data_IF_287851091226
#
_entry.id   IF_287851091226
#
_cell.length_a   1.000
_cell.length_b   1.000
_cell.length_c   1.000
_cell.angle_alpha   90.00
_cell.angle_beta   90.00
_cell.angle_gamma   90.00
#
_symmetry.space_group_name_H-M   'P 1'
#
loop_
_entity.id
_entity.type
_entity.pdbx_description
1 polymer ?
#
# COMPACT_ATOMS: atom_id res chain seq x y z
N UNK A 1 21.42 -14.28 23.48
CA UNK A 1 20.39 -13.51 22.85
C UNK A 1 20.96 -12.21 22.41
N UNK A 2 22.38 -11.57 22.69
CA UNK A 2 22.55 -10.16 22.26
C UNK A 2 23.17 -10.03 21.00
N UNK A 3 23.72 -11.45 20.55
CA UNK A 3 24.12 -11.32 19.03
C UNK A 3 23.15 -11.53 17.83
N UNK A 4 22.09 -11.73 18.00
CA UNK A 4 21.19 -11.82 17.30
C UNK A 4 20.38 -10.45 17.01
N UNK A 5 20.59 -9.53 18.12
CA UNK A 5 19.80 -7.84 17.48
C UNK A 5 21.06 -7.12 16.75
N UNK A 6 22.03 -7.61 16.62
CA UNK A 6 23.24 -7.08 15.79
C UNK A 6 23.08 -6.79 14.11
N UNK A 7 22.03 -8.01 13.90
CA UNK A 7 21.37 -8.79 12.58
C UNK A 7 20.61 -8.07 12.24
N UNK A 8 19.68 -7.57 12.71
CA UNK A 8 18.32 -6.86 12.23
C UNK A 8 19.06 -5.91 11.47
N UNK A 9 18.58 -5.98 10.06
CA UNK A 9 18.60 -5.20 9.03
C UNK A 9 17.30 -4.32 8.77
N UNK A 10 17.33 -3.23 8.17
CA UNK A 10 16.18 -2.08 8.04
C UNK A 10 16.37 -1.06 6.19
N UNK A 11 15.55 -1.41 6.23
CA UNK A 11 15.30 -0.38 4.57
C UNK A 11 13.93 0.40 4.79
N UNK A 12 14.04 1.33 4.29
CA UNK A 12 13.38 2.02 4.56
C UNK A 12 13.22 2.84 2.98
N UNK A 13 11.82 2.97 2.46
CA UNK A 13 11.35 3.56 0.92
C UNK A 13 10.18 4.21 0.95
N UNK A 14 10.14 5.44 0.12
CA UNK A 14 9.11 6.20 -0.66
C UNK A 14 8.92 6.53 -1.69
N UNK A 15 7.55 5.95 -1.80
CA UNK A 15 6.82 5.75 -3.09
C UNK A 15 5.72 6.80 -3.59
N UNK A 16 6.05 7.47 -4.73
CA UNK A 16 4.92 8.00 -5.21
C UNK A 16 4.36 7.40 -6.35
N UNK A 17 2.87 7.48 -6.69
CA UNK A 17 2.53 6.57 -7.89
C UNK A 17 1.07 7.89 -8.00
N UNK A 18 0.89 8.03 -9.60
CA UNK A 18 0.15 8.56 -10.00
C UNK A 18 -0.78 7.35 -10.76
N UNK A 19 -2.11 7.27 -10.29
CA UNK A 19 -3.21 7.26 -10.69
C UNK A 19 -3.90 7.70 -11.92
N UNK A 20 -3.60 7.35 -13.35
CA UNK A 20 -4.14 7.89 -14.76
C UNK A 20 -5.72 7.67 -14.56
N UNK A 21 -6.93 7.08 -14.45
CA UNK A 21 -8.03 6.99 -13.93
C UNK A 21 -8.51 7.65 -13.35
N UNK A 22 -7.72 8.02 -11.93
CA UNK A 22 -8.42 8.31 -10.96
C UNK A 22 -7.91 10.07 -11.18
N UNK A 23 -7.14 10.62 -11.38
CA UNK A 23 -6.62 11.92 -11.69
C UNK A 23 -5.94 11.79 -10.80
N UNK A 24 -5.36 11.47 -9.38
CA UNK A 24 -4.64 11.73 -8.21
C UNK A 24 -3.71 10.86 -8.21
N UNK A 25 -2.92 11.01 -7.17
CA UNK A 25 -1.22 11.16 -6.20
C UNK A 25 -1.54 10.36 -5.45
N UNK A 26 -0.75 8.56 -5.23
CA UNK A 26 -1.21 7.81 -4.09
C UNK A 26 0.67 7.60 -3.33
N UNK A 27 0.79 8.14 -1.96
CA UNK A 27 2.11 8.36 -1.64
C UNK A 27 1.93 6.71 -0.70
N UNK A 28 3.60 6.35 -0.18
CA UNK A 28 3.29 5.42 0.40
C UNK A 28 4.79 5.84 1.11
N UNK A 29 4.79 4.89 2.35
CA UNK A 29 5.97 5.34 3.34
C UNK A 29 6.66 3.55 3.92
N UNK A 30 7.67 3.35 3.59
CA UNK A 30 7.38 1.80 3.68
C UNK A 30 9.00 1.39 5.08
N UNK A 31 8.60 0.75 6.19
CA UNK A 31 9.85 0.32 6.74
C UNK A 31 9.87 -1.25 6.54
N UNK A 32 10.99 -1.66 5.98
CA UNK A 32 11.31 -3.01 6.04
C UNK A 32 11.79 -3.40 6.98
N UNK A 33 11.49 -4.23 7.92
CA UNK A 33 12.64 -4.79 9.38
C UNK A 33 13.08 -6.46 8.92
N UNK A 34 14.44 -6.96 8.57
CA UNK A 34 14.49 -7.93 8.14
C UNK A 34 15.44 -8.96 9.24
N UNK A 35 14.72 -9.51 10.21
CA UNK A 35 15.60 -9.82 11.73
C UNK A 35 16.19 -11.39 10.66
N UNK A 36 16.08 -11.78 9.73
CA UNK A 36 16.23 -13.11 9.16
C UNK A 36 16.75 -12.78 7.46
N UNK A 37 17.27 -13.71 6.58
CA UNK A 37 17.34 -13.24 4.85
C UNK A 37 16.40 -13.56 4.59
N UNK A 38 15.26 -14.74 5.33
CA UNK A 38 14.39 -15.46 4.65
C UNK A 38 13.21 -14.70 5.62
N UNK A 39 12.71 -13.84 6.12
CA UNK A 39 11.75 -13.45 6.89
C UNK A 39 11.86 -11.94 6.99
N UNK A 40 11.20 -10.54 6.85
CA UNK A 40 11.24 -9.31 7.23
C UNK A 40 9.31 -9.58 7.40
N UNK A 41 9.10 -8.36 8.70
CA UNK A 41 8.03 -7.42 8.77
C UNK A 41 8.51 -6.54 7.56
N UNK A 42 6.74 -5.77 7.13
CA UNK A 42 6.82 -4.72 6.10
C UNK A 42 5.54 -4.17 6.92
N UNK A 43 6.14 -2.57 7.35
CA UNK A 43 5.16 -1.93 7.84
C UNK A 43 5.19 -0.55 6.90
N UNK A 44 4.22 0.30 6.27
CA UNK A 44 3.85 0.42 5.46
C UNK A 44 2.38 1.99 5.73
N UNK A 45 2.83 3.06 5.93
CA UNK A 45 1.78 4.07 5.69
C UNK A 45 1.64 4.63 3.98
N UNK A 46 0.43 4.95 3.67
CA UNK A 46 -0.44 4.95 2.73
C UNK A 46 -0.98 6.34 2.38
N UNK A 47 -0.85 7.12 2.32
CA UNK A 47 -1.56 8.26 1.64
C UNK A 47 -2.47 8.22 0.41
N UNK A 48 -3.91 7.76 0.29
CA UNK A 48 -5.04 6.98 -0.68
C UNK A 48 -5.90 8.15 -0.68
N UNK A 49 -5.49 8.66 -1.89
CA UNK A 49 -6.61 10.02 -2.31
C UNK A 49 -7.92 9.64 -2.42
N UNK A 50 -8.04 8.00 -2.74
CA UNK A 50 -9.25 7.76 -3.07
C UNK A 50 -10.39 7.49 -1.99
N UNK A 51 -9.31 7.10 -0.55
CA UNK A 51 -10.56 7.09 0.57
C UNK A 51 -11.14 5.17 0.89
N UNK A 52 -12.47 5.41 1.33
CA UNK A 52 -13.53 4.78 1.46
C UNK A 52 -14.55 4.61 1.26
N UNK A 53 -15.44 3.95 0.96
CA UNK A 53 -16.72 4.71 0.60
C UNK A 53 -17.45 3.31 1.72
N UNK A 54 -18.46 3.92 3.14
CA UNK A 54 -19.58 3.32 3.76
C UNK A 54 -20.28 3.56 3.18
N UNK A 55 -20.93 2.48 3.61
CA UNK A 55 -22.52 2.24 3.73
C UNK A 55 -22.87 2.86 5.19
N UNK A 56 -23.94 3.81 5.28
CA UNK A 56 -24.28 3.92 6.77
C UNK A 56 -25.88 3.90 6.38
N UNK A 57 -26.43 2.74 6.97
CA UNK A 57 -28.05 2.92 7.36
C UNK A 57 -28.84 3.91 8.26
N UNK A 58 -29.06 4.78 7.75
CA UNK A 58 -29.88 5.96 9.07
C UNK A 58 -31.44 5.65 9.00
N UNK A 59 -31.84 5.12 10.15
CA UNK A 59 -32.90 5.50 10.55
C UNK A 59 -33.80 6.80 10.76
N UNK A 60 -34.16 7.55 9.85
CA UNK A 60 -34.94 8.95 10.22
C UNK A 60 -36.29 8.33 10.13
N UNK A 61 -36.97 8.90 11.29
CA UNK A 61 -38.17 9.09 11.24
C UNK A 61 -38.87 10.28 11.79
N UNK A 62 -39.72 10.96 11.07
CA UNK A 62 -40.57 12.35 11.06
C UNK A 62 -41.44 12.38 12.21
N UNK A 63 -41.62 13.09 13.25
CA UNK A 63 -42.45 13.10 14.30
C UNK A 63 -43.86 12.63 13.60
N UNK A 64 -44.28 11.08 13.61
CA UNK A 64 -46.17 10.26 13.53
C UNK A 64 -46.01 9.39 12.13
N UNK A 65 -44.82 9.33 11.61
CA UNK A 65 -44.52 7.98 10.26
C UNK A 65 -44.00 7.38 11.07
N UNK A 66 -44.21 5.91 10.52
CA UNK A 66 -43.23 4.59 10.69
C UNK A 66 -41.46 4.76 10.21
N UNK A 67 -40.63 4.35 10.39
CA UNK A 67 -39.53 4.34 10.74
C UNK A 67 -39.03 3.99 9.04
N UNK A 68 -38.79 4.73 8.37
CA UNK A 68 -38.10 4.75 6.80
C UNK A 68 -36.45 4.47 6.97
N UNK A 69 -35.87 3.73 6.53
CA UNK A 69 -34.88 3.10 6.13
C UNK A 69 -34.39 3.83 5.33
N UNK A 70 -33.25 5.00 5.90
CA UNK A 70 -32.75 5.51 4.19
C UNK A 70 -31.14 5.14 4.29
N UNK A 71 -30.65 4.43 3.47
CA UNK A 71 -29.14 4.29 3.19
C UNK A 71 -28.23 5.42 2.76
N UNK A 72 -27.64 5.99 3.11
CA UNK A 72 -26.88 7.39 3.68
C UNK A 72 -25.46 6.31 3.07
N UNK A 73 -24.65 7.12 1.86
CA UNK A 73 -24.11 6.71 1.27
C UNK A 73 -22.79 8.17 1.73
N UNK A 74 -22.01 7.30 2.63
CA UNK A 74 -20.52 8.36 3.17
C UNK A 74 -19.45 7.98 2.46
N UNK A 75 -18.79 9.03 1.60
CA UNK A 75 -17.79 8.52 1.10
C UNK A 75 -16.68 9.18 1.70
N UNK A 76 -15.11 8.97 1.90
CA UNK A 76 -14.21 10.05 2.50
C UNK A 76 -12.89 9.87 1.86
N UNK A 77 -12.48 10.74 1.45
CA UNK A 77 -11.36 11.00 0.66
C UNK A 77 -10.02 11.11 1.66
N UNK A 78 -8.83 11.42 1.01
CA UNK A 78 -7.67 11.77 1.48
C UNK A 78 -7.83 11.28 2.91
N UNK A 79 -7.32 9.59 2.42
CA UNK A 79 -7.03 8.78 4.24
C UNK A 79 -5.88 7.90 4.15
N UNK A 80 -5.23 8.53 5.47
CA UNK A 80 -4.29 7.77 5.59
C UNK A 80 -4.24 6.30 6.09
N UNK A 81 -4.28 5.48 5.56
CA UNK A 81 -4.15 3.87 5.64
C UNK A 81 -2.60 3.10 5.72
N UNK A 82 -2.76 2.41 7.02
CA UNK A 82 -1.28 1.37 7.07
C UNK A 82 -1.30 -0.15 6.84
N UNK A 83 0.07 -0.19 6.45
CA UNK A 83 0.00 -2.04 5.94
C UNK A 83 1.11 -2.31 7.66
N UNK A 84 0.35 -3.42 8.04
CA UNK A 84 1.86 -4.23 8.96
C UNK A 84 1.24 -5.60 8.03
N UNK A 85 2.84 -6.16 7.48
CA UNK A 85 2.58 -7.83 6.65
C UNK A 85 3.58 -8.95 7.02
N UNK A 86 3.55 -9.96 7.92
CA UNK A 86 4.38 -10.95 8.24
C UNK A 86 4.81 -11.45 6.58
N UNK A 87 6.10 -11.37 6.28
CA UNK A 87 6.79 -11.91 5.53
C UNK A 87 7.46 -13.43 5.62
N UNK A 88 7.55 -14.44 4.69
CA UNK A 88 8.66 -15.44 3.94
C UNK A 88 9.11 -15.31 3.32
N UNK A 89 10.45 -15.60 2.26
CA UNK A 89 11.34 -15.48 1.58
C UNK A 89 11.41 -17.29 1.18
N UNK A 90 11.41 -17.12 -0.36
CA UNK A 90 11.51 -18.35 -0.28
C UNK A 90 12.39 -18.24 -2.01
N UNK A 91 13.79 -18.21 -1.84
CA UNK A 91 14.37 -17.76 -2.83
C UNK A 91 14.09 -16.90 -3.72
N UNK A 92 13.15 -16.83 -5.04
CA UNK A 92 12.85 -15.62 -5.33
C UNK A 92 11.50 -15.32 -5.04
N UNK A 93 10.94 -16.05 -4.51
CA UNK A 93 9.56 -16.57 -4.07
C UNK A 93 9.14 -15.35 -2.68
N UNK A 94 8.12 -14.25 -2.21
CA UNK A 94 7.96 -14.26 -1.24
C UNK A 94 6.28 -14.26 -0.73
N UNK A 95 6.44 -14.69 0.39
CA UNK A 95 4.74 -14.46 0.64
C UNK A 95 4.86 -13.63 2.05
N UNK A 96 3.32 -13.04 1.70
CA UNK A 96 3.29 -11.84 2.61
C UNK A 96 2.08 -12.08 3.05
N UNK A 97 1.34 -11.92 4.65
CA UNK A 97 0.61 -11.66 5.01
C UNK A 97 0.32 -10.71 5.97
N UNK A 98 -1.53 -10.16 6.05
CA UNK A 98 -1.72 -9.62 7.59
C UNK A 98 -2.01 -8.00 7.58
N UNK A 99 -2.29 -7.16 7.82
CA UNK A 99 -3.33 -5.90 7.02
C UNK A 99 -2.05 -4.87 6.21
N UNK A 100 -3.37 -5.19 4.81
CA UNK A 100 -3.07 -4.59 3.71
C UNK A 100 -3.97 -3.36 3.93
N UNK A 101 -3.01 -1.92 3.46
CA UNK A 101 -4.03 -0.54 3.54
C UNK A 101 -5.11 -0.91 4.22
N UNK A 102 -4.76 -0.90 5.48
CA UNK A 102 -5.91 -0.57 7.36
C UNK A 102 -6.93 -2.59 6.47
N UNK A 103 -7.04 -2.83 5.88
CA UNK A 103 -7.56 -4.48 5.70
C UNK A 103 -7.04 -5.64 5.69
N UNK A 104 -7.71 -6.70 6.12
CA UNK A 104 -6.80 -7.63 6.02
C UNK A 104 -6.37 -8.70 4.89
N UNK A 105 -5.43 -9.05 4.15
CA UNK A 105 -4.96 -9.16 2.96
C UNK A 105 -3.81 -10.17 2.99
N UNK A 106 -3.26 -10.72 2.00
CA UNK A 106 -2.08 -11.75 1.01
C UNK A 106 -1.32 -10.78 0.37
N UNK A 107 -0.08 -11.31 0.15
CA UNK A 107 0.83 -10.74 -1.27
C UNK A 107 1.55 -11.74 -1.75
N UNK A 108 2.11 -11.24 -2.40
CA UNK A 108 3.58 -12.28 -3.42
C UNK A 108 3.89 -11.97 -4.30
N UNK A 109 5.50 -11.69 -3.89
CA UNK A 109 6.21 -11.44 -4.69
C UNK A 109 7.17 -12.24 -5.09
N UNK A 110 7.69 -11.58 -6.41
CA UNK A 110 8.96 -12.45 -7.40
C UNK A 110 10.14 -11.36 -7.83
N UNK A 111 11.18 -12.10 -7.06
CA UNK A 111 12.37 -10.97 -6.94
C UNK A 111 13.28 -11.76 -8.22
N UNK A 112 13.45 -11.18 -9.06
CA UNK A 112 15.01 -11.18 -10.28
C UNK A 112 15.87 -10.57 -10.01
N UNK A 113 17.18 -10.88 -10.53
CA UNK A 113 18.33 -9.97 -11.09
C UNK A 113 18.97 -9.59 -9.38
N UNK A 114 19.03 -10.24 -8.79
CA UNK A 114 19.51 -9.83 -7.28
C UNK A 114 18.31 -8.71 -6.77
N UNK A 115 17.26 -8.71 -7.14
CA UNK A 115 16.28 -8.34 -5.98
C UNK A 115 15.97 -6.74 -6.76
N UNK A 116 16.82 -6.31 -8.60
CA UNK A 116 16.67 -5.10 -9.35
C UNK A 116 15.39 -4.92 -9.60
N UNK A 117 14.35 -6.34 -10.32
CA UNK A 117 12.82 -6.30 -11.12
C UNK A 117 12.42 -7.28 -9.66
N UNK A 118 10.97 -6.48 -9.39
CA UNK A 118 10.32 -7.19 -8.36
C UNK A 118 8.45 -7.26 -8.99
N UNK A 119 8.48 -8.30 -9.41
CA UNK A 119 6.69 -8.26 -9.90
C UNK A 119 5.62 -8.82 -8.53
N UNK A 120 4.81 -7.79 -7.76
CA UNK A 120 4.27 -8.14 -6.61
C UNK A 120 2.37 -8.13 -7.34
N UNK A 121 1.97 -8.73 -6.13
CA UNK A 121 0.50 -9.19 -6.27
C UNK A 121 -0.09 -9.40 -4.90
N UNK A 122 -0.97 -8.19 -4.62
CA UNK A 122 -2.02 -8.10 -3.26
C UNK A 122 -3.11 -8.42 -3.62
N UNK A 123 -3.91 -9.05 -2.43
CA UNK A 123 -4.96 -9.12 -2.72
C UNK A 123 -5.73 -9.13 -0.95
N UNK A 124 -6.60 -7.92 -1.06
CA UNK A 124 -7.09 -7.38 0.28
C UNK A 124 -8.56 -6.90 0.13
N UNK A 125 -8.77 -6.23 1.17
CA UNK A 125 -10.20 -5.41 1.15
C UNK A 125 -11.03 -6.48 0.43
N UNK A 126 -12.20 -7.80 1.21
CA UNK A 126 -12.50 -8.68 0.99
C UNK A 126 -14.07 -8.32 1.29
N UNK A 127 -14.04 -6.74 2.05
CA UNK A 127 -15.55 -6.74 2.25
C UNK A 127 -16.02 -5.27 1.84
N UNK A 128 -15.88 -5.26 0.27
CA UNK A 128 -16.20 -3.72 -0.21
C UNK A 128 -17.56 -3.41 -0.62
N UNK A 129 -18.48 -2.54 -0.21
CA UNK A 129 -19.56 -2.75 -0.48
C UNK A 129 -20.29 -2.50 -1.24
N UNK A 130 -19.24 -1.92 -2.29
CA UNK A 130 -19.67 -1.69 -3.75
C UNK A 130 -18.70 -2.64 -4.76
N UNK A 131 -18.37 -3.36 -4.40
CA UNK A 131 -17.31 -3.94 -5.57
C UNK A 131 -17.36 -5.64 -5.54
N UNK A 132 -17.88 -6.53 -6.78
CA UNK A 132 -18.04 -7.89 -6.94
C UNK A 132 -16.67 -8.69 -6.08
N UNK A 133 -15.37 -8.26 -6.31
CA UNK A 133 -14.31 -8.76 -6.24
C UNK A 133 -13.60 -8.45 -4.92
N UNK A 134 -12.62 -8.63 -4.36
CA UNK A 134 -11.44 -8.26 -3.52
C UNK A 134 -10.69 -7.39 -4.26
N UNK A 135 -10.02 -6.44 -3.72
CA UNK A 135 -8.72 -5.63 -3.98
C UNK A 135 -7.64 -6.11 -4.85
N UNK A 136 -7.43 -6.47 -6.17
CA UNK A 136 -6.41 -6.75 -6.44
C UNK A 136 -5.47 -6.14 -7.05
N UNK A 137 -4.08 -5.90 -6.50
CA UNK A 137 -3.36 -4.90 -6.98
C UNK A 137 -2.24 -5.45 -7.68
N UNK A 138 -1.65 -5.79 -8.69
CA UNK A 138 -0.40 -6.17 -9.30
C UNK A 138 0.48 -5.15 -10.15
N UNK A 139 1.96 -5.25 -9.41
CA UNK A 139 2.82 -4.31 -10.17
C UNK A 139 4.21 -4.76 -10.28
N UNK A 140 4.91 -4.03 -10.96
CA UNK A 140 5.90 -4.44 -10.98
C UNK A 140 7.31 -2.79 -10.67
N UNK A 141 8.23 -3.64 -9.65
CA UNK A 141 9.42 -2.40 -9.07
C UNK A 141 10.37 -2.47 -10.28
N UNK A 142 11.04 -1.58 -10.90
CA UNK A 142 12.11 -1.56 -11.50
C UNK A 142 13.44 -0.85 -10.87
N UNK A 143 14.96 -1.08 -10.15
CA UNK A 143 16.08 -0.19 -9.47
C UNK A 143 16.62 -0.21 -10.90
N UNK A 144 16.31 1.55 -11.13
CA UNK A 144 17.15 2.20 -12.20
C UNK A 144 18.59 1.91 -11.80
N UNK A 145 19.09 2.86 -10.81
CA UNK A 145 20.20 3.43 -10.27
C UNK A 145 20.45 2.84 -9.15
N UNK A 146 20.74 2.88 -7.94
CA UNK A 146 20.93 2.97 -6.55
C UNK A 146 20.01 3.49 -5.89
N UNK A 147 19.46 3.47 -4.77
CA UNK A 147 18.24 4.21 -3.92
C UNK A 147 16.87 4.23 -4.98
N UNK A 148 17.34 4.34 -6.45
CA UNK A 148 15.89 5.04 -7.00
C UNK A 148 15.40 4.14 -8.15
N UNK A 149 14.32 3.98 -8.18
CA UNK A 149 13.20 2.73 -8.68
C UNK A 149 12.07 3.54 -9.11
N UNK A 150 11.67 3.07 -10.33
CA UNK A 150 10.73 2.95 -10.76
C UNK A 150 9.13 2.39 -10.88
N UNK A 151 7.96 2.22 -10.57
CA UNK A 151 7.04 1.22 -10.56
C UNK A 151 5.94 1.43 -11.39
N UNK A 152 5.31 0.57 -12.09
CA UNK A 152 4.11 0.22 -12.92
C UNK A 152 3.14 -0.65 -12.44
N UNK A 153 1.88 -0.70 -12.48
CA UNK A 153 0.85 -2.00 -12.45
C UNK A 153 -0.64 -1.43 -12.58
N UNK A 154 -1.38 -2.38 -11.76
CA UNK A 154 -2.76 -2.07 -12.18
C UNK A 154 -3.45 -2.25 -10.59
N UNK A 155 -4.04 -1.35 -10.44
CA UNK A 155 -4.70 -1.17 -8.92
C UNK A 155 -6.12 -1.73 -9.28
N UNK A 156 -6.62 -2.54 -8.24
CA UNK A 156 -8.18 -2.83 -8.75
C UNK A 156 -8.58 -3.90 -9.72
N UNK A 157 -7.44 -4.54 -10.43
CA UNK A 157 -7.44 -5.35 -11.12
C UNK A 157 -8.69 -5.85 -12.23
N UNK A 158 -9.70 -6.76 -11.63
CA UNK A 158 -10.90 -7.07 -11.73
C UNK A 158 -12.18 -6.33 -11.51
N UNK A 159 -12.14 -5.16 -10.83
CA UNK A 159 -13.45 -4.73 -10.46
C UNK A 159 -13.82 -3.46 -11.51
N UNK A 160 -14.87 -3.56 -11.98
CA UNK A 160 -15.00 -2.20 -13.42
C UNK A 160 -14.75 -0.68 -12.71
N UNK A 161 -14.07 -0.29 -13.18
CA UNK A 161 -14.01 1.28 -13.17
C UNK A 161 -15.69 2.12 -12.98
N UNK A 162 -15.60 2.77 -11.78
CA UNK A 162 -17.39 3.45 -11.79
C UNK A 162 -17.12 4.97 -11.62
N UNK A 163 -17.21 5.68 -12.32
CA UNK A 163 -17.75 7.29 -12.46
C UNK A 163 -18.54 7.59 -10.94
N UNK A 164 -18.03 8.51 -10.51
CA UNK A 164 -18.31 8.92 -9.38
C UNK A 164 -18.88 10.58 -10.28
N UNK A 165 -20.53 10.34 -10.02
CA UNK A 165 -20.92 12.07 -11.02
C UNK A 165 -20.95 13.09 -9.88
N UNK A 166 -21.01 12.55 -8.31
CA UNK A 166 -20.53 13.69 -7.28
C UNK A 166 -19.18 14.64 -7.20
N UNK A 167 -18.25 13.63 -7.60
CA UNK A 167 -16.63 14.08 -7.57
C UNK A 167 -16.30 14.51 -8.70
N UNK A 168 -17.31 13.69 -9.68
CA UNK A 168 -16.45 14.15 -11.03
C UNK A 168 -15.29 13.34 -11.35
N UNK A 169 -14.98 11.81 -10.50
CA UNK A 169 -13.88 11.13 -10.61
C UNK A 169 -14.48 9.55 -10.95
N UNK A 170 -13.08 9.04 -11.39
CA UNK A 170 -13.86 7.46 -10.94
C UNK A 170 -12.93 7.18 -9.90
N UNK A 171 -13.52 6.62 -8.79
CA UNK A 171 -13.13 6.01 -7.11
C UNK A 171 -12.87 4.74 -7.30
N UNK A 172 -13.47 3.91 -7.95
CA UNK A 172 -13.99 2.51 -7.78
C UNK A 172 -13.21 1.57 -9.58
N UNK A 173 -12.72 0.17 -8.94
CA UNK A 173 -12.45 -0.28 -10.23
C UNK A 173 -11.06 0.04 -10.97
N UNK A 174 -10.91 -1.36 -11.80
CA UNK A 174 -9.54 -0.77 -12.60
C UNK A 174 -8.61 0.02 -12.79
N UNK A 175 -7.66 0.52 -12.60
CA UNK A 175 -7.18 1.65 -12.90
C UNK A 175 -5.13 1.25 -13.17
N UNK A 176 -5.09 1.92 -14.19
CA UNK A 176 -4.15 1.60 -14.45
C UNK A 176 -2.55 3.10 -13.46
N UNK A 177 -1.21 2.81 -13.48
CA UNK A 177 -0.37 3.34 -12.29
C UNK A 177 0.66 3.39 -12.57
N UNK A 178 1.45 4.41 -12.67
CA UNK A 178 3.01 4.48 -12.96
C UNK A 178 3.30 5.49 -11.45
N UNK A 179 4.38 4.94 -11.23
CA UNK A 179 5.27 6.03 -10.31
C UNK A 179 6.92 5.46 -10.04
N UNK A 180 7.46 6.41 -9.08
CA UNK A 180 8.56 6.28 -9.01
C UNK A 180 8.70 6.18 -7.11
N UNK A 181 9.81 6.17 -6.50
CA UNK A 181 10.92 6.05 -5.52
C UNK A 181 11.93 5.86 -5.30
N UNK A 182 12.37 6.24 -3.99
CA UNK A 182 13.67 5.91 -3.53
C UNK A 182 13.39 4.68 -2.04
N UNK A 183 14.55 3.85 -2.51
CA UNK A 183 14.86 3.38 -0.97
C UNK A 183 16.49 3.52 -0.66
N UNK A 184 16.57 3.40 0.61
CA UNK A 184 17.95 3.27 1.29
C UNK A 184 17.74 2.25 2.51
N UNK A 185 19.12 1.57 2.71
CA UNK A 185 19.33 0.43 3.19
C UNK A 185 19.75 0.61 4.72
N UNK A 186 19.67 0.16 5.46
CA UNK A 186 20.72 0.28 6.68
C UNK A 186 22.30 0.97 6.69
N UNK A 187 22.72 0.61 5.77
CA UNK A 187 23.97 1.29 5.72
C UNK A 187 23.89 2.63 5.00
N UNK A 188 22.96 2.80 4.48
CA UNK A 188 22.76 4.52 4.16
C UNK A 188 22.33 5.40 5.27
N UNK A 189 21.27 4.84 5.54
CA UNK A 189 20.90 5.28 7.58
C UNK A 189 21.83 6.00 8.34
N UNK A 190 22.74 4.81 8.46
CA UNK A 190 24.22 5.06 9.22
C UNK A 190 25.14 6.45 7.97
N UNK A 191 25.32 6.11 7.26
CA UNK A 191 26.05 7.15 6.93
C UNK A 191 25.26 8.20 6.87
N UNK A 192 24.06 8.67 6.31
CA UNK A 192 23.05 9.64 7.02
C UNK A 192 23.69 10.20 8.18
N UNK A 193 22.58 9.25 9.40
CA UNK A 193 22.41 9.79 10.60
C UNK A 193 24.36 9.86 11.15
N UNK A 194 25.53 9.34 10.90
CA UNK A 194 26.41 9.46 11.65
C UNK A 194 27.67 10.77 10.60
N UNK A 195 27.13 11.03 9.73
CA UNK A 195 27.35 12.55 8.90
C UNK A 195 26.51 13.60 10.39
N UNK A 196 25.58 13.15 10.07
CA UNK A 196 24.94 14.67 11.31
C UNK A 196 25.72 14.69 12.96
N UNK A 197 25.84 13.49 13.07
CA UNK A 197 26.26 13.17 14.61
C UNK A 197 27.87 13.56 14.56
N UNK A 198 28.47 13.93 13.79
CA UNK A 198 29.72 13.91 13.46
C UNK A 198 30.14 15.30 13.30
N UNK A 199 29.26 16.26 13.11
CA UNK A 199 29.25 17.35 12.50
C UNK A 199 28.67 18.57 13.92
N UNK A 200 28.77 18.34 15.13
CA UNK A 200 28.65 19.00 16.38
C UNK A 200 29.72 19.26 16.72
N UNK A 201 30.66 20.76 17.29
CA UNK A 201 31.74 20.62 17.48
C UNK A 201 31.47 21.27 19.10
#
# INVERSE_FOLDING_TARGET
>A
YVTRLNALQTEISLRSEYLFRADATKNYITLRLIPAPDQFLLLQLVDDPLGYVRRETVLRSPPGEDEVAHQEIRTTSDILKFSVELAKRYSFLSLRFGLIESTGGFGADLDFFDDRLSFSVDVFDFARPEAIYPRVRAFTNLTVIPHFFISAGLDDAFNRARYDPLTGRFRLGRDFFAGAGLSFSDEDLKVIFGTISGGLP
#
